data_IF_449290627964
#
_entry.id   IF_449290627964
#
_cell.length_a   1.000
_cell.length_b   1.000
_cell.length_c   1.000
_cell.angle_alpha   90.00
_cell.angle_beta   90.00
_cell.angle_gamma   90.00
#
_symmetry.space_group_name_H-M   'P 1'
#
loop_
_entity.id
_entity.type
_entity.pdbx_description
1 polymer ?
#
# COMPACT_ATOMS: atom_id res chain seq x y z
N UNK A 1 1.59 -5.83 19.19
CA UNK A 1 1.03 -4.30 19.30
C UNK A 1 -0.31 -4.64 19.19
N UNK A 2 -1.29 -4.03 19.67
CA UNK A 2 -2.33 -4.11 19.80
C UNK A 2 -2.61 -2.42 18.08
N UNK A 3 -4.12 -2.67 17.32
CA UNK A 3 -4.05 -1.50 16.13
C UNK A 3 -4.03 -0.65 17.19
N UNK A 4 -4.46 0.75 16.56
CA UNK A 4 -4.40 1.74 17.13
C UNK A 4 -6.09 1.97 17.55
N UNK A 5 -6.47 2.77 18.68
CA UNK A 5 -7.66 2.66 18.86
C UNK A 5 -7.93 4.09 19.34
N UNK A 6 -6.99 4.81 19.41
CA UNK A 6 -7.56 6.43 19.31
C UNK A 6 -7.91 7.19 18.16
N UNK A 7 -8.80 8.25 18.60
CA UNK A 7 -9.66 9.04 18.09
C UNK A 7 -9.19 9.47 16.83
N UNK A 8 -7.86 10.19 17.32
CA UNK A 8 -7.35 10.45 15.99
C UNK A 8 -5.95 9.50 15.53
N UNK A 9 -5.54 10.02 14.02
CA UNK A 9 -4.37 9.04 13.31
C UNK A 9 -3.06 9.55 14.64
N UNK A 10 -2.35 8.85 13.93
CA UNK A 10 -0.81 8.60 14.67
C UNK A 10 -0.02 10.04 14.35
N UNK A 11 -0.63 10.49 13.01
CA UNK A 11 -0.12 11.28 12.32
C UNK A 11 -0.68 12.94 12.51
N UNK A 12 -1.50 12.52 13.96
CA UNK A 12 -2.43 13.95 14.43
C UNK A 12 -3.90 14.49 13.22
N UNK A 13 -3.43 15.56 13.56
CA UNK A 13 -4.70 16.33 12.77
C UNK A 13 -4.88 16.65 11.46
N UNK A 14 -5.17 16.31 10.57
CA UNK A 14 -4.81 16.57 9.31
C UNK A 14 -6.14 16.45 8.47
N UNK A 15 -5.81 16.32 6.94
CA UNK A 15 -6.79 16.21 5.61
C UNK A 15 -7.69 15.41 5.91
N UNK A 16 -7.02 14.32 5.86
CA UNK A 16 -7.94 13.17 6.17
C UNK A 16 -9.16 12.96 7.25
N UNK A 17 -8.93 13.55 8.39
CA UNK A 17 -9.83 13.63 9.71
C UNK A 17 -10.74 14.76 9.78
N UNK A 18 -10.85 15.15 8.79
CA UNK A 18 -11.84 16.17 8.13
C UNK A 18 -12.59 15.81 7.40
N UNK A 19 -12.05 15.22 5.77
CA UNK A 19 -12.68 14.17 5.34
C UNK A 19 -13.25 13.40 5.83
N UNK A 20 -12.97 12.50 6.65
CA UNK A 20 -13.68 11.37 7.81
C UNK A 20 -14.67 12.11 7.88
N UNK A 21 -14.85 13.16 9.13
CA UNK A 21 -16.04 13.75 9.62
C UNK A 21 -16.89 13.95 8.46
N UNK A 22 -16.50 14.55 7.13
CA UNK A 22 -17.71 14.90 6.07
C UNK A 22 -18.13 13.67 5.58
N UNK A 23 -17.52 12.57 5.73
CA UNK A 23 -18.17 11.10 5.02
C UNK A 23 -18.94 10.91 6.26
N UNK A 24 -18.42 10.97 7.53
CA UNK A 24 -19.30 9.71 8.35
C UNK A 24 -20.70 10.98 8.82
N UNK A 25 -20.76 12.23 8.65
CA UNK A 25 -21.68 12.52 9.09
C UNK A 25 -22.69 13.25 7.56
N UNK A 26 -21.97 14.52 7.02
CA UNK A 26 -23.06 15.24 5.69
C UNK A 26 -23.24 14.05 4.75
N UNK A 27 -22.20 13.42 3.93
CA UNK A 27 -22.10 11.95 3.35
C UNK A 27 -22.76 10.66 3.81
N UNK A 28 -23.00 10.53 5.01
CA UNK A 28 -23.78 9.59 5.31
C UNK A 28 -25.40 9.01 5.22
N UNK A 29 -25.17 8.06 3.96
CA UNK A 29 -27.24 8.04 3.68
C UNK A 29 -27.45 7.36 5.07
N UNK A 30 -26.65 7.05 6.10
CA UNK A 30 -27.25 6.56 7.34
C UNK A 30 -28.51 8.11 8.34
N UNK A 31 -27.82 8.99 8.05
CA UNK A 31 -28.02 9.93 9.11
C UNK A 31 -28.89 11.15 7.55
N UNK A 32 -28.31 11.23 6.75
CA UNK A 32 -28.97 12.12 5.71
C UNK A 32 -30.58 11.53 4.83
N UNK A 33 -30.89 9.91 5.14
CA UNK A 33 -31.80 9.81 4.07
C UNK A 33 -32.97 10.06 5.41
N UNK A 34 -33.22 9.79 6.73
CA UNK A 34 -34.32 9.82 8.09
C UNK A 34 -34.54 11.22 8.13
N UNK A 35 -33.33 11.82 7.90
CA UNK A 35 -33.84 13.80 8.16
C UNK A 35 -34.56 13.91 6.62
N UNK A 36 -34.21 13.32 5.48
CA UNK A 36 -35.27 13.68 4.10
C UNK A 36 -36.77 12.82 4.04
N UNK A 37 -36.29 11.67 5.09
CA UNK A 37 -37.63 11.19 4.88
C UNK A 37 -38.79 12.09 6.14
N UNK A 38 -38.47 12.47 7.63
CA UNK A 38 -38.87 13.22 8.43
C UNK A 38 -39.38 14.54 7.79
N UNK A 39 -38.34 15.29 6.94
CA UNK A 39 -38.94 16.55 6.19
C UNK A 39 -40.00 16.22 4.88
N UNK A 40 -40.59 15.09 4.78
CA UNK A 40 -41.37 14.72 3.89
C UNK A 40 -42.41 14.46 4.25
N UNK A 41 -42.45 13.56 5.27
CA UNK A 41 -43.28 12.79 5.19
C UNK A 41 -44.17 13.64 6.97
N UNK A 42 -43.17 13.84 7.49
CA UNK A 42 -43.69 14.22 8.95
C UNK A 42 -44.08 15.97 8.94
N UNK A 43 -45.21 16.24 9.58
CA UNK A 43 -46.22 17.84 9.51
C UNK A 43 -44.98 18.45 9.70
N UNK A 44 -44.09 18.47 11.11
CA UNK A 44 -43.32 19.80 11.76
C UNK A 44 -41.85 19.71 10.70
N UNK A 45 -41.62 18.41 10.07
CA UNK A 45 -40.56 18.18 9.13
C UNK A 45 -40.29 19.30 7.99
N UNK A 46 -42.32 18.85 7.30
CA UNK A 46 -42.30 19.75 6.01
C UNK A 46 -42.41 21.14 6.59
N UNK A 47 -43.00 21.45 7.45
CA UNK A 47 -42.78 23.08 8.09
C UNK A 47 -41.26 23.54 8.06
N UNK A 48 -40.72 22.40 8.86
CA UNK A 48 -39.12 22.96 8.92
C UNK A 48 -38.27 23.20 7.39
N UNK A 49 -38.53 22.06 6.59
CA UNK A 49 -38.10 22.05 5.28
C UNK A 49 -38.36 23.51 4.39
N UNK A 50 -39.50 24.25 4.18
CA UNK A 50 -40.28 24.85 4.03
C UNK A 50 -39.54 26.43 4.27
N UNK A 51 -39.16 26.52 5.33
CA UNK A 51 -38.59 27.55 6.34
C UNK A 51 -36.82 27.82 5.90
N UNK A 52 -36.67 26.57 5.78
CA UNK A 52 -34.84 26.26 4.89
C UNK A 52 -34.76 25.43 4.20
N UNK A 53 -35.12 25.73 2.72
CA UNK A 53 -35.21 25.52 1.80
C UNK A 53 -33.58 25.21 1.27
N UNK A 54 -32.94 26.06 0.96
CA UNK A 54 -31.67 25.88 1.08
C UNK A 54 -31.00 24.74 1.75
N UNK A 55 -31.15 24.46 2.71
CA UNK A 55 -30.23 23.79 3.86
C UNK A 55 -31.14 22.25 3.15
N UNK A 56 -32.28 22.26 3.06
CA UNK A 56 -32.64 20.98 2.94
C UNK A 56 -32.24 20.72 1.02
N UNK A 57 -32.11 20.78 0.07
CA UNK A 57 -31.67 21.02 -1.31
C UNK A 57 -30.04 20.40 -0.85
N UNK A 58 -29.42 21.03 -0.17
CA UNK A 58 -27.98 20.61 0.11
C UNK A 58 -28.27 19.21 0.87
N UNK A 59 -29.11 19.00 1.77
CA UNK A 59 -29.46 17.69 2.22
C UNK A 59 -29.47 16.32 1.56
N UNK A 60 -30.43 17.24 0.55
CA UNK A 60 -30.77 16.01 -0.78
C UNK A 60 -29.57 15.48 -1.80
N UNK A 61 -28.89 16.51 -1.89
CA UNK A 61 -27.65 16.98 -2.95
C UNK A 61 -26.55 15.82 -2.12
N UNK A 62 -26.51 15.71 -0.68
CA UNK A 62 -25.41 15.57 0.11
C UNK A 62 -25.85 13.33 0.19
N UNK A 63 -26.97 13.47 0.30
CA UNK A 63 -27.10 12.39 0.24
C UNK A 63 -27.43 11.12 -0.61
N UNK A 64 -27.67 12.14 -1.83
CA UNK A 64 -27.49 11.37 -3.12
C UNK A 64 -25.59 11.02 -3.01
N UNK A 65 -25.16 11.85 -3.39
CA UNK A 65 -23.83 11.83 -2.87
C UNK A 65 -23.05 10.69 -2.29
N UNK A 66 -24.00 11.06 -0.79
CA UNK A 66 -23.48 9.84 -0.10
C UNK A 66 -23.90 7.87 -0.20
N UNK A 67 -25.24 7.60 -1.53
CA UNK A 67 -25.44 7.20 -2.14
C UNK A 67 -24.52 6.14 -3.16
N UNK A 68 -24.32 7.41 -3.82
CA UNK A 68 -23.50 7.44 -4.74
C UNK A 68 -21.94 6.44 -4.53
N UNK A 69 -21.76 7.36 -3.56
CA UNK A 69 -20.20 7.06 -2.87
C UNK A 69 -20.23 5.48 -2.09
N UNK A 70 -21.43 5.35 -1.55
CA UNK A 70 -21.99 3.69 -1.34
C UNK A 70 -21.95 2.77 -2.16
N UNK A 71 -22.56 2.76 -3.06
CA UNK A 71 -23.14 2.50 -4.36
C UNK A 71 -21.43 1.53 -5.10
N UNK A 72 -20.35 2.87 -5.19
CA UNK A 72 -19.48 3.06 -6.26
C UNK A 72 -18.23 2.05 -5.24
N UNK A 73 -18.53 2.62 -4.07
CA UNK A 73 -17.46 1.51 -2.78
C UNK A 73 -18.25 -0.15 -2.99
N UNK A 74 -19.19 -0.25 -2.76
CA UNK A 74 -20.07 -1.64 -2.88
C UNK A 74 -19.43 -2.45 -4.34
N UNK A 75 -19.35 -1.75 -5.90
CA UNK A 75 -18.94 -1.85 -6.83
C UNK A 75 -17.90 -2.09 -7.30
N UNK A 76 -17.20 -1.26 -6.56
CA UNK A 76 -15.67 -1.50 -7.06
C UNK A 76 -15.26 -2.74 -5.79
N UNK A 77 -15.51 -3.19 -4.71
CA UNK A 77 -15.16 -4.18 -4.14
C UNK A 77 -15.66 -5.06 -4.12
N UNK A 78 -16.79 -5.20 -5.23
CA UNK A 78 -16.96 -6.62 -5.76
C UNK A 78 -16.64 -6.86 -6.88
N UNK A 79 -15.95 -5.64 -8.05
CA UNK A 79 -15.58 -5.97 -8.95
C UNK A 79 -13.84 -6.38 -8.68
N UNK A 80 -13.05 -5.97 -8.11
CA UNK A 80 -11.32 -6.41 -7.34
C UNK A 80 -11.47 -7.71 -6.72
N UNK A 81 -12.52 -7.93 -6.48
CA UNK A 81 -12.98 -9.49 -5.72
C UNK A 81 -13.27 -10.46 -6.85
N UNK A 82 -13.62 -9.89 -8.06
CA UNK A 82 -13.94 -10.95 -9.24
C UNK A 82 -15.28 -11.46 -9.11
N UNK A 83 -16.13 -10.80 -8.25
CA UNK A 83 -17.62 -11.14 -7.96
C UNK A 83 -17.81 -12.44 -6.83
N UNK A 84 -16.17 -13.08 -6.48
CA UNK A 84 -15.89 -13.91 -5.36
C UNK A 84 -15.80 -14.18 -3.95
N UNK A 85 -15.74 -14.96 -2.58
CA UNK A 85 -15.93 -14.64 -1.93
C UNK A 85 -14.62 -15.69 -1.88
N UNK A 86 -13.43 -15.39 -0.87
CA UNK A 86 -12.27 -16.84 -0.59
C UNK A 86 -12.55 -16.50 0.95
N UNK A 87 -11.96 -17.38 1.62
CA UNK A 87 -11.94 -17.71 3.17
C UNK A 87 -10.77 -17.84 4.02
N UNK A 88 -9.84 -17.17 4.90
CA UNK A 88 -8.69 -17.61 5.51
C UNK A 88 -8.98 -18.05 6.81
N UNK A 89 -7.83 -19.00 6.84
CA UNK A 89 -7.88 -20.07 8.43
C UNK A 89 -6.61 -19.43 8.81
N UNK A 90 -6.44 -18.47 9.48
CA UNK A 90 -5.25 -17.77 9.78
C UNK A 90 -4.86 -18.47 10.44
N UNK A 91 -4.47 -19.66 11.28
CA UNK A 91 -3.57 -20.54 11.89
C UNK A 91 -2.90 -21.74 10.55
N UNK A 92 -3.30 -21.43 9.75
CA UNK A 92 -3.26 -22.60 8.37
C UNK A 92 -1.84 -21.68 7.22
N UNK A 93 -2.18 -19.94 7.56
CA UNK A 93 -1.78 -18.77 6.55
C UNK A 93 -0.14 -19.02 7.14
N UNK A 94 0.76 -18.57 5.88
CA UNK A 94 2.25 -18.36 6.01
C UNK A 94 2.03 -17.47 4.98
N UNK A 95 3.03 -16.38 5.64
CA UNK A 95 2.81 -14.92 5.88
C UNK A 95 4.48 -14.86 4.91
N UNK A 96 4.93 -14.67 3.88
CA UNK A 96 6.35 -14.17 3.19
C UNK A 96 6.12 -12.49 3.22
N UNK A 97 7.13 -12.10 3.69
CA UNK A 97 7.48 -10.98 3.74
C UNK A 97 8.98 -10.03 3.22
N UNK A 98 8.80 -9.51 1.97
CA UNK A 98 10.41 -9.50 1.54
C UNK A 98 10.86 -7.97 2.42
N UNK A 99 12.44 -7.47 2.57
CA UNK A 99 12.02 -6.57 3.16
C UNK A 99 11.70 -5.83 5.11
N UNK A 100 11.86 -7.59 5.61
CA UNK A 100 11.02 -7.35 6.74
C UNK A 100 11.93 -7.31 8.06
N UNK A 101 13.44 -7.30 7.64
CA UNK A 101 14.37 -6.48 8.72
C UNK A 101 13.74 -5.56 10.11
N UNK A 102 13.39 -4.57 8.97
CA UNK A 102 13.07 -3.11 9.19
C UNK A 102 12.44 -2.26 8.77
N UNK A 103 11.57 -1.39 9.40
CA UNK A 103 10.64 -0.32 9.07
C UNK A 103 9.23 -0.95 8.70
N UNK A 104 8.54 -0.66 7.82
CA UNK A 104 7.23 -1.13 7.76
C UNK A 104 7.43 -2.67 7.38
N UNK A 105 8.53 -3.29 6.91
CA UNK A 105 8.12 -4.69 6.64
C UNK A 105 7.55 -5.47 8.35
N UNK A 106 9.30 -4.83 9.12
CA UNK A 106 9.16 -5.01 10.35
C UNK A 106 7.87 -4.84 10.83
N UNK A 107 7.37 -4.13 11.34
CA UNK A 107 5.64 -3.54 11.68
C UNK A 107 4.62 -4.54 11.33
N UNK A 108 4.43 -5.15 9.79
CA UNK A 108 3.40 -5.86 9.35
C UNK A 108 3.76 -7.60 9.88
N UNK A 109 5.51 -7.77 10.23
CA UNK A 109 5.65 -9.38 10.84
C UNK A 109 5.34 -9.20 12.28
N UNK A 110 5.60 -8.32 13.00
CA UNK A 110 5.10 -7.89 14.57
C UNK A 110 3.57 -8.29 14.29
N UNK A 111 2.69 -7.64 13.75
CA UNK A 111 1.22 -6.99 14.18
C UNK A 111 1.12 -8.73 13.33
N UNK A 112 0.84 -9.16 12.30
CA UNK A 112 1.25 -10.58 12.00
C UNK A 112 1.16 -11.58 13.22
N UNK A 113 2.36 -11.23 13.75
CA UNK A 113 3.27 -12.42 15.08
C UNK A 113 1.86 -12.04 15.98
N UNK A 114 1.71 -11.33 16.71
CA UNK A 114 0.21 -10.57 17.82
C UNK A 114 -0.56 -11.52 17.47
N UNK A 115 -1.06 -11.83 16.25
CA UNK A 115 -2.00 -12.49 16.33
C UNK A 115 -1.91 -14.19 16.07
N UNK A 116 -0.44 -14.56 16.29
CA UNK A 116 0.15 -15.92 16.46
C UNK A 116 -0.42 -16.54 14.62
N UNK A 117 -0.05 -15.48 13.37
CA UNK A 117 0.11 -15.90 11.99
C UNK A 117 1.70 -16.33 11.76
N UNK A 118 1.92 -17.53 10.93
CA UNK A 118 3.46 -17.56 10.85
C UNK A 118 3.60 -16.45 9.85
N UNK A 119 4.83 -16.36 9.76
CA UNK A 119 5.74 -15.35 9.21
C UNK A 119 6.67 -15.54 9.02
N UNK A 120 7.63 -15.78 7.28
CA UNK A 120 8.52 -15.96 7.14
C UNK A 120 9.19 -14.48 6.21
N UNK A 121 9.99 -13.86 6.96
CA UNK A 121 11.05 -12.61 6.71
C UNK A 121 12.45 -12.82 5.52
N UNK A 122 11.76 -12.57 4.75
CA UNK A 122 13.20 -12.64 3.83
C UNK A 122 13.89 -11.06 3.81
N UNK A 123 15.71 -10.78 3.71
CA UNK A 123 15.88 -10.21 3.56
C UNK A 123 17.60 -9.89 3.80
N UNK A 124 18.20 -8.92 3.18
CA UNK A 124 19.57 -9.49 2.91
C UNK A 124 20.41 -9.36 4.70
N UNK A 125 19.61 -7.35 5.17
CA UNK A 125 20.62 -7.82 6.78
C UNK A 125 20.02 -8.13 7.50
N UNK A 126 20.12 -8.18 8.75
CA UNK A 126 19.68 -9.09 10.08
C UNK A 126 18.47 -8.55 10.72
N UNK A 127 17.82 -9.09 11.39
CA UNK A 127 16.51 -8.17 11.91
C UNK A 127 17.36 -7.36 13.02
N UNK A 128 16.26 -6.00 13.05
CA UNK A 128 16.48 -5.21 14.12
C UNK A 128 15.40 -5.29 15.40
N UNK A 129 15.01 -6.14 15.23
CA UNK A 129 14.05 -7.06 16.45
C UNK A 129 14.61 -8.05 16.71
N UNK A 130 14.19 -8.74 17.98
CA UNK A 130 13.81 -10.44 18.60
C UNK A 130 12.70 -10.34 17.51
N UNK A 131 13.10 -11.73 16.63
CA UNK A 131 11.56 -12.86 16.25
C UNK A 131 10.88 -13.20 17.09
N UNK A 132 9.37 -13.03 17.16
CA UNK A 132 8.64 -13.79 18.24
C UNK A 132 8.79 -15.36 17.65
N UNK A 133 8.11 -16.22 18.07
CA UNK A 133 8.31 -17.49 17.70
C UNK A 133 7.43 -17.41 16.56
N UNK A 134 6.40 -17.64 16.15
CA UNK A 134 5.79 -17.63 15.04
C UNK A 134 6.37 -17.05 13.66
N UNK A 135 8.00 -15.99 14.28
CA UNK A 135 8.74 -15.37 13.10
C UNK A 135 9.51 -16.41 12.52
N UNK A 136 9.87 -16.30 10.88
CA UNK A 136 11.34 -17.14 10.94
C UNK A 136 12.18 -16.30 10.19
N UNK A 137 13.65 -16.11 9.93
CA UNK A 137 13.66 -15.12 9.58
C UNK A 137 14.77 -16.24 8.42
N UNK A 138 15.29 -15.64 7.04
CA UNK A 138 16.22 -16.23 6.56
C UNK A 138 16.79 -14.88 5.49
N UNK A 139 18.20 -15.20 5.50
CA UNK A 139 19.02 -14.29 5.04
C UNK A 139 18.67 -14.55 3.08
N UNK A 140 18.14 -13.72 2.74
CA UNK A 140 17.61 -13.96 1.15
C UNK A 140 18.43 -12.35 0.18
N UNK A 141 19.15 -12.93 -0.67
CA UNK A 141 18.64 -11.38 -1.87
C UNK A 141 17.71 -12.03 -2.77
N UNK A 142 16.83 -10.94 -2.77
CA UNK A 142 15.56 -11.61 -3.19
C UNK A 142 15.83 -10.83 -5.09
N UNK A 143 17.14 -10.77 -5.38
CA UNK A 143 17.49 -10.24 -6.89
C UNK A 143 17.63 -11.59 -7.62
N UNK A 144 18.43 -13.01 -6.86
CA UNK A 144 18.54 -14.01 -7.30
C UNK A 144 17.65 -14.97 -7.49
N UNK A 145 17.38 -15.50 -8.16
CA UNK A 145 16.58 -16.38 -8.42
C UNK A 145 16.87 -17.51 -7.63
N UNK A 146 18.13 -18.40 -7.76
CA UNK A 146 18.41 -19.49 -7.02
C UNK A 146 18.66 -18.86 -5.74
N UNK A 147 18.58 -18.10 -4.88
CA UNK A 147 18.16 -17.69 -3.39
C UNK A 147 17.34 -18.37 -3.46
N UNK A 148 16.27 -17.64 -3.72
CA UNK A 148 14.48 -17.65 -3.78
C UNK A 148 14.17 -19.02 -3.88
N UNK A 149 14.50 -19.90 -4.99
CA UNK A 149 14.41 -21.38 -4.80
C UNK A 149 14.75 -21.85 -4.03
N UNK A 150 16.45 -21.81 -3.33
CA UNK A 150 16.69 -22.32 -1.78
C UNK A 150 15.46 -21.93 -1.01
N UNK A 151 15.21 -20.81 -0.52
CA UNK A 151 14.94 -20.38 0.58
C UNK A 151 13.61 -20.75 0.78
N UNK A 152 12.93 -20.96 -0.72
CA UNK A 152 11.54 -21.52 -0.79
C UNK A 152 11.08 -22.95 -0.70
N UNK A 153 12.23 -23.97 -1.04
CA UNK A 153 12.58 -25.07 -0.23
C UNK A 153 12.59 -25.36 1.16
N UNK A 154 13.04 -24.14 2.22
CA UNK A 154 13.83 -24.60 3.23
C UNK A 154 12.19 -23.89 4.01
N UNK A 155 11.01 -22.94 3.45
CA UNK A 155 10.39 -22.68 3.99
C UNK A 155 9.31 -24.26 3.95
N UNK A 156 8.97 -24.77 2.64
CA UNK A 156 8.47 -26.01 2.53
C UNK A 156 8.74 -26.53 3.36
N UNK A 157 10.08 -27.42 3.55
CA UNK A 157 10.50 -28.17 4.81
C UNK A 157 10.00 -27.94 6.32
N UNK A 158 10.27 -26.69 6.39
CA UNK A 158 10.31 -26.06 7.68
C UNK A 158 8.27 -26.48 8.06
N UNK A 159 7.54 -26.42 6.70
CA UNK A 159 5.99 -25.81 7.12
C UNK A 159 5.22 -27.35 6.50
N UNK A 160 5.76 -29.00 6.82
CA UNK A 160 5.50 -29.79 6.42
C UNK A 160 5.18 -30.03 4.35
N UNK A 161 5.70 -29.43 3.61
CA UNK A 161 5.38 -29.05 2.59
C UNK A 161 4.57 -27.74 2.03
N UNK A 162 4.19 -27.10 2.85
CA UNK A 162 3.04 -26.10 2.36
C UNK A 162 4.42 -25.11 2.45
N UNK A 163 3.63 -24.05 1.31
CA UNK A 163 3.97 -22.50 0.37
C UNK A 163 3.37 -21.69 0.90
N UNK A 164 3.99 -20.80 0.91
CA UNK A 164 3.52 -19.01 1.62
C UNK A 164 2.51 -19.03 1.04
N UNK A 165 1.07 -18.61 1.30
CA UNK A 165 -0.22 -18.23 0.58
C UNK A 165 -0.55 -16.79 0.68
N UNK A 166 0.41 -15.90 1.20
CA UNK A 166 0.61 -14.44 1.03
C UNK A 166 1.85 -14.25 0.65
N UNK A 167 2.49 -13.54 -0.02
CA UNK A 167 2.89 -12.72 -0.15
C UNK A 167 3.45 -11.39 0.04
N UNK A 168 4.36 -10.75 0.33
CA UNK A 168 4.13 -8.92 0.68
C UNK A 168 5.54 -9.04 0.22
N UNK A 169 4.99 -8.17 -1.01
CA UNK A 169 6.51 -7.51 -2.05
C UNK A 169 6.59 -5.94 -1.37
N UNK A 170 7.56 -6.23 -0.31
CA UNK A 170 7.62 -4.91 0.39
C UNK A 170 9.05 -4.56 0.29
N UNK A 171 9.88 -5.06 0.04
CA UNK A 171 11.64 -4.47 -0.28
C UNK A 171 11.52 -3.57 -1.34
N UNK A 172 12.90 -2.40 -0.73
CA UNK A 172 12.75 -1.53 -1.40
C UNK A 172 13.79 -0.55 -1.51
N UNK A 173 14.81 -0.04 -2.15
CA UNK A 173 15.89 0.80 -2.35
C UNK A 173 15.58 2.08 -3.26
N UNK A 174 16.41 2.96 -2.40
CA UNK A 174 16.10 4.40 -3.18
C UNK A 174 17.71 4.93 -3.55
N UNK A 175 18.20 5.39 -4.47
CA UNK A 175 19.31 5.94 -4.13
C UNK A 175 19.28 7.76 -3.98
N UNK A 176 18.59 8.17 -4.29
CA UNK A 176 18.41 9.71 -4.14
C UNK A 176 19.19 10.92 -5.01
N UNK A 177 19.32 10.55 -5.95
CA UNK A 177 20.66 10.97 -6.83
C UNK A 177 19.79 11.59 -8.45
N UNK A 178 20.43 12.57 -9.20
CA UNK A 178 19.53 12.90 -10.24
C UNK A 178 20.28 11.96 -11.17
N UNK A 179 19.82 12.11 -12.84
CA UNK A 179 20.06 11.40 -13.37
C UNK A 179 21.77 11.37 -13.60
N UNK A 180 22.24 12.50 -13.72
CA UNK A 180 23.80 12.95 -14.22
C UNK A 180 24.74 12.26 -13.10
N UNK A 181 24.54 12.42 -12.08
CA UNK A 181 24.95 11.74 -10.75
C UNK A 181 24.76 10.05 -10.43
N UNK A 182 23.83 9.90 -10.91
CA UNK A 182 23.33 8.08 -10.61
C UNK A 182 24.32 7.41 -11.46
N UNK A 183 24.78 6.19 -10.86
CA UNK A 183 25.47 5.26 -11.93
C UNK A 183 24.72 4.73 -12.14
N UNK A 184 24.94 3.76 -13.46
CA UNK A 184 24.47 2.42 -14.43
C UNK A 184 23.86 1.87 -13.35
N UNK A 185 25.07 0.99 -12.63
CA UNK A 185 24.47 0.18 -11.01
C UNK A 185 23.43 0.14 -10.04
N UNK A 186 24.03 1.82 -9.82
CA UNK A 186 22.56 2.50 -9.26
C UNK A 186 21.22 2.39 -9.63
N UNK A 187 20.92 2.47 -10.58
CA UNK A 187 19.91 2.73 -11.55
C UNK A 187 19.21 1.12 -11.74
N UNK A 188 20.36 -0.19 -12.41
CA UNK A 188 19.97 -1.21 -12.37
C UNK A 188 19.30 -2.02 -10.94
N UNK A 189 20.28 -1.60 -9.94
CA UNK A 189 19.93 -1.90 -8.78
C UNK A 189 18.66 -2.14 -7.99
N UNK A 190 18.53 -0.54 -8.12
CA UNK A 190 17.16 0.11 -7.72
C UNK A 190 15.88 -0.92 -8.42
N UNK A 191 16.08 -1.00 -10.13
CA UNK A 191 14.87 -1.86 -10.79
C UNK A 191 14.62 -3.23 -10.45
N UNK A 192 16.16 -3.61 -10.38
CA UNK A 192 16.31 -5.31 -9.54
C UNK A 192 15.41 -5.83 -8.70
N UNK A 193 15.64 -4.71 -7.33
CA UNK A 193 14.92 -4.59 -6.40
C UNK A 193 13.59 -4.44 -6.11
N UNK A 194 12.70 -3.42 -6.95
CA UNK A 194 12.01 -2.58 -6.25
C UNK A 194 10.66 -2.99 -7.59
N UNK A 195 11.16 -3.92 -8.53
CA UNK A 195 10.27 -4.01 -9.83
C UNK A 195 10.81 -5.81 -9.82
N UNK A 196 11.70 -5.92 -10.58
CA UNK A 196 12.10 -7.25 -11.46
C UNK A 196 12.25 -8.63 -10.55
N UNK A 197 12.86 -7.74 -9.19
CA UNK A 197 12.31 -9.08 -7.98
C UNK A 197 10.89 -9.69 -8.08
N UNK A 198 10.00 -8.38 -8.09
CA UNK A 198 8.52 -8.81 -8.09
C UNK A 198 7.78 -9.77 -8.86
N UNK A 199 8.90 -9.82 -9.90
CA UNK A 199 8.40 -10.92 -10.95
C UNK A 199 9.11 -12.52 -10.60
N UNK A 200 10.08 -12.34 -10.18
CA UNK A 200 10.99 -13.46 -9.62
C UNK A 200 10.46 -13.98 -8.73
N UNK A 201 10.18 -13.25 -7.40
CA UNK A 201 9.40 -14.01 -6.32
C UNK A 201 8.06 -14.07 -6.95
N UNK A 202 7.09 -13.69 -7.20
CA UNK A 202 5.73 -14.40 -8.15
C UNK A 202 6.25 -15.48 -8.86
N UNK A 203 7.35 -15.26 -9.98
CA UNK A 203 7.50 -17.18 -10.37
C UNK A 203 7.58 -18.01 -9.60
N UNK A 204 8.01 -17.88 -8.32
CA UNK A 204 8.93 -18.74 -7.08
C UNK A 204 7.22 -19.40 -6.48
N UNK A 205 6.46 -18.52 -6.12
CA UNK A 205 5.80 -18.63 -5.07
C UNK A 205 4.17 -18.79 -5.64
N UNK A 206 3.91 -18.29 -6.45
CA UNK A 206 2.55 -17.89 -7.33
C UNK A 206 1.92 -18.97 -7.65
N UNK A 207 2.64 -20.13 -8.04
CA UNK A 207 1.78 -21.02 -8.47
C UNK A 207 1.38 -22.07 -7.85
N UNK A 208 1.64 -21.90 -5.99
CA UNK A 208 0.93 -22.72 -5.40
C UNK A 208 -0.37 -22.10 -5.02
N UNK A 209 -0.47 -20.67 -5.04
CA UNK A 209 -1.26 -19.84 -4.88
C UNK A 209 -2.50 -19.85 -5.74
N UNK A 210 -2.05 -20.04 -7.16
CA UNK A 210 -2.81 -20.37 -7.79
C UNK A 210 -3.55 -21.94 -7.88
N UNK A 211 -2.64 -23.06 -7.95
CA UNK A 211 -2.95 -23.66 -7.98
C UNK A 211 -3.95 -24.24 -6.55
N UNK A 212 -4.02 -23.79 -5.50
CA UNK A 212 -4.97 -23.54 -4.52
C UNK A 212 -5.74 -22.73 -4.58
N UNK A 213 -6.08 -21.66 -5.72
CA UNK A 213 -6.91 -20.79 -6.20
C UNK A 213 -7.31 -20.24 -4.99
N UNK A 214 -6.31 -20.01 -3.53
CA UNK A 214 -6.50 -19.12 -2.58
C UNK A 214 -4.92 -18.32 -2.00
N UNK A 215 -5.00 -17.50 -1.53
CA UNK A 215 -3.87 -16.34 -0.74
C UNK A 215 -4.03 -15.18 -1.77
N UNK A 216 -3.43 -14.41 -1.10
CA UNK A 216 -3.04 -12.97 -1.38
C UNK A 216 -1.52 -12.25 -1.84
N UNK A 217 -1.48 -11.58 -3.15
CA UNK A 217 -0.18 -10.71 -3.40
C UNK A 217 -0.54 -9.74 -2.92
N UNK A 218 0.64 -8.82 -1.80
CA UNK A 218 0.47 -7.60 -1.71
C UNK A 218 1.84 -7.19 -2.41
N UNK A 219 1.68 -5.84 -3.12
CA UNK A 219 2.83 -4.59 -3.85
C UNK A 219 2.20 -3.46 -3.13
N UNK A 220 3.87 -3.95 -2.53
CA UNK A 220 4.18 -2.54 -2.09
C UNK A 220 4.88 -1.36 -2.93
N UNK A 221 4.05 -0.24 -3.06
CA UNK A 221 4.15 0.47 -4.41
C UNK A 221 4.95 2.12 -3.65
N UNK A 222 3.97 2.85 -4.10
CA UNK A 222 4.20 4.46 -3.66
C UNK A 222 3.51 5.29 -4.27
N UNK A 223 3.07 7.06 -3.92
CA UNK A 223 2.61 7.76 -4.73
C UNK A 223 3.54 8.35 -5.33
N UNK A 224 5.12 7.62 -5.19
CA UNK A 224 5.81 8.60 -6.57
C UNK A 224 6.13 7.55 -7.70
N UNK A 225 4.91 6.39 -8.08
CA UNK A 225 4.26 5.80 -8.85
C UNK A 225 3.43 6.93 -10.01
N UNK A 226 2.90 7.76 -9.06
CA UNK A 226 2.09 8.69 -10.34
C UNK A 226 2.77 10.01 -9.85
N UNK A 227 3.09 10.64 -9.30
CA UNK A 227 4.04 11.75 -9.17
C UNK A 227 5.45 11.78 -8.60
N UNK A 228 6.28 12.22 -9.94
CA UNK A 228 7.66 12.06 -9.96
C UNK A 228 8.20 13.34 -9.70
N UNK A 229 9.43 13.25 -8.55
CA UNK A 229 10.07 14.05 -8.25
C UNK A 229 11.63 14.53 -8.52
N UNK A 230 12.11 15.87 -8.27
CA UNK A 230 13.83 15.48 -9.17
C UNK A 230 14.38 14.67 -7.94
N UNK A 231 15.57 14.16 -8.28
CA UNK A 231 16.64 13.11 -7.66
C UNK A 231 15.37 11.97 -7.08
N UNK A 232 14.05 11.62 -7.98
CA UNK A 232 13.82 9.88 -7.31
C UNK A 232 13.31 9.88 -8.66
N UNK A 233 14.08 9.97 -9.54
CA UNK A 233 13.56 9.43 -11.14
C UNK A 233 13.77 8.21 -11.34
N UNK A 234 15.19 7.01 -10.87
CA UNK A 234 14.62 5.91 -10.91
C UNK A 234 13.55 4.85 -9.77
N UNK A 235 13.64 5.56 -8.89
CA UNK A 235 12.58 4.83 -7.67
C UNK A 235 11.57 4.94 -8.38
N UNK A 236 11.22 6.41 -8.68
CA UNK A 236 9.72 6.72 -8.87
C UNK A 236 9.15 5.95 -10.14
N UNK A 237 9.99 5.40 -11.26
CA UNK A 237 10.00 4.53 -12.31
C UNK A 237 10.14 3.08 -12.07
N UNK A 238 10.34 2.66 -11.03
CA UNK A 238 11.02 1.28 -10.27
C UNK A 238 9.23 0.82 -9.52
N UNK A 239 8.76 2.20 -9.06
CA UNK A 239 7.41 2.04 -8.64
C UNK A 239 6.49 1.92 -9.32
N UNK A 240 6.81 2.73 -10.47
CA UNK A 240 5.13 2.75 -11.49
C UNK A 240 5.84 1.16 -12.52
N UNK A 241 6.89 0.92 -12.20
CA UNK A 241 6.65 -0.92 -12.98
C UNK A 241 6.40 -1.62 -12.06
N UNK A 242 6.31 -1.04 -10.57
CA UNK A 242 5.61 -2.14 -9.59
C UNK A 242 4.15 -2.02 -10.09
N UNK A 243 3.81 -0.96 -9.90
CA UNK A 243 2.07 -0.77 -9.82
C UNK A 243 1.37 -0.83 -11.38
N UNK A 244 2.42 -0.88 -12.11
CA UNK A 244 1.67 -1.92 -13.36
C UNK A 244 2.13 -3.70 -13.72
N UNK A 245 2.73 -4.00 -12.78
CA UNK A 245 3.12 -5.25 -12.05
C UNK A 245 2.04 -5.90 -11.56
N UNK A 246 1.61 -4.87 -10.50
CA UNK A 246 0.27 -5.64 -10.01
C UNK A 246 -1.03 -5.51 -10.92
N UNK A 247 -1.14 -4.13 -11.64
CA UNK A 247 -2.28 -4.66 -12.23
C UNK A 247 -2.19 -5.75 -13.34
N UNK A 248 -1.33 -6.05 -14.22
CA UNK A 248 -1.29 -6.94 -14.96
C UNK A 248 -1.48 -8.25 -14.26
N UNK A 249 -0.61 -8.79 -13.38
CA UNK A 249 -0.94 -9.77 -12.26
C UNK A 249 -2.09 -9.76 -12.12
N UNK A 250 -2.79 -9.22 -11.22
CA UNK A 250 -4.12 -9.07 -11.18
C UNK A 250 -5.32 -9.54 -12.37
N UNK A 251 -5.31 -9.02 -13.52
CA UNK A 251 -5.56 -9.14 -14.45
C UNK A 251 -5.57 -10.91 -15.30
N UNK A 252 -4.08 -11.49 -15.27
CA UNK A 252 -3.99 -12.48 -15.61
C UNK A 252 -4.38 -13.62 -14.26
N UNK A 253 -4.18 -13.59 -12.91
CA UNK A 253 -5.04 -14.48 -12.24
C UNK A 253 -6.43 -15.19 -11.97
N UNK A 254 -7.18 -13.63 -13.02
CA UNK A 254 -8.69 -14.01 -13.56
C UNK A 254 -8.61 -14.85 -14.79
N UNK A 255 -7.96 -14.37 -15.77
CA UNK A 255 -7.73 -14.06 -17.18
C UNK A 255 -7.43 -15.53 -17.98
N UNK A 256 -5.67 -15.27 -17.38
CA UNK A 256 -5.02 -16.71 -17.50
C UNK A 256 -5.01 -17.50 -16.70
N UNK A 257 -4.85 -17.60 -15.61
CA UNK A 257 -4.53 -18.79 -14.70
C UNK A 257 -5.67 -19.24 -14.03
N UNK A 258 -7.08 -18.56 -14.39
CA UNK A 258 -8.47 -19.49 -13.65
C UNK A 258 -8.70 -19.50 -12.05
N UNK A 259 -7.96 -18.71 -11.03
CA UNK A 259 -7.62 -18.62 -9.85
C UNK A 259 -8.53 -17.38 -9.40
N UNK A 260 -9.78 -16.68 -9.74
CA UNK A 260 -10.34 -15.66 -9.52
C UNK A 260 -10.61 -15.50 -7.40
N UNK A 261 -10.47 -16.60 -6.87
CA UNK A 261 -10.53 -16.25 -5.47
C UNK A 261 -8.69 -15.84 -4.82
N UNK A 262 -7.81 -15.52 -5.57
CA UNK A 262 -6.67 -15.15 -5.36
C UNK A 262 -6.89 -13.59 -5.08
N UNK A 263 -5.89 -12.86 -3.96
CA UNK A 263 -6.71 -11.51 -3.76
C UNK A 263 -5.14 -10.74 -3.95
N UNK A 264 -5.40 -9.13 -4.51
CA UNK A 264 -3.94 -8.89 -4.65
C UNK A 264 -4.45 -7.14 -4.20
N UNK A 265 -3.11 -6.90 -3.42
CA UNK A 265 -3.73 -5.32 -2.88
C UNK A 265 -2.37 -4.75 -3.35
N UNK A 266 -2.93 -3.47 -3.79
CA UNK A 266 -1.39 -2.49 -3.48
C UNK A 266 -1.47 -1.34 -2.88
N UNK A 267 -0.76 -1.06 -2.76
CA UNK A 267 -0.43 0.15 -1.34
C UNK A 267 0.79 0.99 -1.66
N UNK A 268 -0.09 2.54 -1.91
CA UNK A 268 0.57 3.85 -2.22
C UNK A 268 0.48 4.92 -1.45
N UNK A 269 1.34 4.49 -0.15
CA UNK A 269 1.65 5.20 0.36
C UNK A 269 2.77 6.63 -0.07
N UNK A 270 2.51 7.56 0.72
CA UNK A 270 3.40 8.99 0.18
C UNK A 270 4.33 8.64 1.38
N UNK A 271 4.97 10.05 1.86
CA UNK A 271 6.52 9.83 2.96
C UNK A 271 5.79 9.08 4.20
N UNK A 272 6.60 8.49 4.68
CA UNK A 272 6.79 7.40 5.73
C UNK A 272 7.77 7.58 6.50
N UNK A 273 7.81 7.36 7.92
CA UNK A 273 9.09 8.13 8.45
C UNK A 273 10.15 6.65 8.91
N UNK A 274 10.59 6.40 8.04
CA UNK A 274 11.57 5.28 7.53
C UNK A 274 13.11 5.95 7.22
N UNK A 275 14.39 4.60 7.54
CA UNK A 275 15.77 5.00 7.17
C UNK A 275 15.33 5.57 5.60
N UNK A 276 14.69 4.88 4.68
CA UNK A 276 14.65 5.10 2.92
C UNK A 276 14.35 6.49 2.81
N UNK A 277 13.80 7.22 3.38
CA UNK A 277 13.35 9.07 3.57
C UNK A 277 14.08 9.68 4.62
N UNK A 278 15.02 9.53 4.70
CA UNK A 278 15.38 10.36 6.30
C UNK A 278 16.20 11.37 5.25
N UNK A 279 15.80 12.46 5.85
CA UNK A 279 16.20 13.69 5.27
C UNK A 279 15.12 14.39 4.66
N UNK A 280 13.84 13.64 4.08
CA UNK A 280 12.53 14.19 3.23
C UNK A 280 11.84 14.95 4.37
N UNK A 281 11.84 16.60 3.56
CA UNK A 281 11.08 17.37 4.54
C UNK A 281 9.70 17.40 4.04
N UNK A 282 8.78 16.86 3.81
CA UNK A 282 7.62 16.74 3.47
C UNK A 282 6.76 18.48 3.48
N UNK A 283 7.43 19.77 4.48
CA UNK A 283 6.52 20.57 5.06
C UNK A 283 5.84 19.55 6.36
N UNK A 284 5.60 19.13 6.88
CA UNK A 284 4.53 18.34 7.94
C UNK A 284 3.36 18.89 7.96
N UNK A 285 2.93 19.37 6.27
CA UNK A 285 1.84 20.28 6.68
C UNK A 285 0.40 19.57 6.69
N UNK A 286 -1.08 20.04 6.54
CA UNK A 286 -2.21 19.20 6.57
C UNK A 286 -2.42 18.84 6.12
N UNK A 287 -1.97 19.09 4.29
CA UNK A 287 -2.33 17.78 2.85
C UNK A 287 -0.60 17.11 2.46
N UNK A 288 0.12 16.75 3.53
CA UNK A 288 1.28 15.94 3.31
C UNK A 288 1.72 15.46 4.97
N UNK A 289 1.16 15.31 6.16
CA UNK A 289 1.84 14.32 7.02
C UNK A 289 2.92 13.59 6.73
N UNK A 290 3.67 13.16 7.36
CA UNK A 290 4.52 11.92 7.03
C UNK A 290 4.29 11.16 8.17
N UNK A 291 3.79 9.97 7.34
CA UNK A 291 3.08 8.76 7.95
C UNK A 291 3.79 7.83 8.90
N UNK A 292 3.32 7.62 10.23
CA UNK A 292 4.07 6.59 10.96
C UNK A 292 4.26 5.00 10.33
N UNK A 293 5.11 4.57 10.68
CA UNK A 293 5.17 2.87 10.20
C UNK A 293 4.12 2.16 10.35
N UNK A 294 3.70 2.16 11.50
CA UNK A 294 2.72 2.04 12.20
C UNK A 294 1.73 2.13 11.32
N UNK A 295 0.88 3.03 10.78
CA UNK A 295 -0.19 3.79 10.17
C UNK A 295 -0.08 2.70 8.91
N UNK A 296 0.48 2.66 8.59
CA UNK A 296 1.19 2.21 6.97
C UNK A 296 0.72 0.48 6.82
N UNK A 297 1.73 -0.27 8.28
CA UNK A 297 2.02 -1.50 8.55
C UNK A 297 0.51 -2.18 8.83
N UNK A 298 0.00 -1.19 9.61
CA UNK A 298 -1.57 -1.75 10.30
C UNK A 298 -2.53 -1.72 9.05
N UNK A 299 -2.54 -0.56 7.97
CA UNK A 299 -3.77 -0.78 7.00
C UNK A 299 -3.47 -1.75 6.06
N UNK A 300 -2.33 -2.40 6.11
CA UNK A 300 -1.67 -3.60 5.43
C UNK A 300 -2.61 -4.64 5.87
N UNK A 301 -1.71 -5.04 7.07
CA UNK A 301 -2.25 -5.72 7.90
C UNK A 301 -3.91 -6.15 8.08
N UNK A 302 -4.37 -4.76 8.00
CA UNK A 302 -6.01 -5.01 8.49
C UNK A 302 -6.27 -5.41 6.96
N UNK A 303 -5.72 -5.09 5.46
CA UNK A 303 -6.43 -5.08 4.44
C UNK A 303 -6.45 -7.05 4.23
N UNK A 304 -5.14 -7.41 4.05
CA UNK A 304 -5.03 -8.87 4.17
C UNK A 304 -5.98 -9.39 4.75
N UNK A 305 -5.84 -9.11 6.10
CA UNK A 305 -6.92 -9.87 6.82
C UNK A 305 -8.54 -9.91 6.72
N UNK A 306 -8.87 -8.84 5.65
CA UNK A 306 -10.23 -9.12 5.39
C UNK A 306 -10.40 -9.73 4.82
N UNK A 307 -9.35 -10.58 3.96
CA UNK A 307 -9.59 -11.87 3.04
C UNK A 307 -9.95 -11.04 1.46
N UNK A 308 -9.41 -9.57 1.40
CA UNK A 308 -10.36 -9.19 -0.01
C UNK A 308 -9.08 -8.22 -0.75
N UNK A 309 -9.21 -8.15 -2.14
CA UNK A 309 -8.72 -7.50 -3.13
C UNK A 309 -8.78 -5.83 -2.73
N UNK A 310 -7.86 -5.35 -2.84
CA UNK A 310 -8.23 -3.34 -3.24
C UNK A 310 -6.67 -2.75 -3.14
N UNK A 311 -7.00 -1.46 -3.27
CA UNK A 311 -5.83 -0.31 -3.12
C UNK A 311 -5.87 0.35 -2.06
N UNK A 312 -4.72 0.41 -1.33
CA UNK A 312 -4.45 1.52 0.13
C UNK A 312 -3.77 1.97 -0.75
N UNK A 313 -4.44 3.47 -0.19
CA UNK A 313 -3.62 5.01 -0.51
C UNK A 313 -3.59 5.90 0.45
N UNK A 314 -2.33 6.06 0.89
CA UNK A 314 -2.12 6.58 2.04
C UNK A 314 -1.14 8.10 2.38
N UNK A 315 -1.69 9.05 2.02
CA UNK A 315 -3.04 9.82 3.14
C UNK A 315 -3.81 9.78 2.56
N UNK A 316 -5.16 9.33 3.41
CA UNK A 316 -6.26 9.16 1.95
C UNK A 316 -6.59 10.38 1.09
N UNK A 317 -6.44 11.18 1.33
CA UNK A 317 -6.62 12.53 0.64
C UNK A 317 -6.03 12.25 -1.09
N UNK A 318 -4.73 11.76 -0.97
CA UNK A 318 -3.88 11.21 -2.21
C UNK A 318 -4.16 10.53 -3.20
N UNK A 319 -5.91 10.04 -3.28
CA UNK A 319 -6.55 8.86 -3.86
C UNK A 319 -7.14 10.25 -4.91
N UNK A 320 -7.70 11.60 -4.84
CA UNK A 320 -8.34 12.60 -5.38
C UNK A 320 -7.11 13.63 -6.19
N UNK A 321 -6.17 13.58 -5.24
CA UNK A 321 -4.96 14.51 -5.68
C UNK A 321 -3.90 13.86 -6.71
N UNK A 322 -3.15 12.75 -6.25
CA UNK A 322 -1.92 12.33 -6.09
C UNK A 322 -2.47 11.71 -7.74
N UNK A 323 -2.87 10.57 -6.87
CA UNK A 323 -3.51 9.54 -8.38
C UNK A 323 -4.11 9.73 -9.48
N UNK A 324 -5.04 11.11 -9.36
CA UNK A 324 -5.70 11.77 -10.91
C UNK A 324 -4.34 13.24 -11.45
N UNK A 325 -2.88 13.34 -10.72
CA UNK A 325 -1.91 14.04 -11.05
C UNK A 325 -1.70 13.78 -12.35
N UNK A 326 -1.95 12.70 -12.94
CA UNK A 326 -1.21 12.68 -14.63
C UNK A 326 -2.55 12.89 -15.15
N UNK A 327 -3.58 13.73 -14.90
CA UNK A 327 -4.73 13.64 -15.67
C UNK A 327 -4.78 15.18 -15.90
N UNK A 328 -4.42 16.37 -15.01
CA UNK A 328 -4.16 17.61 -14.87
C UNK A 328 -3.36 17.82 -16.41
N UNK A 329 -3.66 19.36 -16.42
CA UNK A 329 -2.90 19.43 -17.62
C UNK A 329 -1.78 20.20 -18.29
N UNK A 330 -0.64 19.68 -19.23
CA UNK A 330 0.91 19.67 -19.04
C UNK A 330 1.55 20.58 -18.12
N UNK A 331 1.10 22.05 -18.37
CA UNK A 331 1.42 22.85 -17.47
C UNK A 331 1.14 22.88 -16.13
N UNK A 332 0.30 22.23 -15.67
CA UNK A 332 0.26 22.19 -14.11
C UNK A 332 0.99 21.06 -13.66
N UNK A 333 1.00 19.89 -14.08
CA UNK A 333 1.74 18.87 -14.12
C UNK A 333 3.72 19.30 -14.11
N UNK A 334 3.76 20.16 -14.79
CA UNK A 334 5.53 20.54 -14.89
C UNK A 334 5.55 21.35 -14.06
N UNK A 335 5.22 22.59 -14.24
CA UNK A 335 5.35 23.02 -12.81
C UNK A 335 5.26 22.61 -11.44
N UNK A 336 4.76 21.41 -10.83
CA UNK A 336 4.44 20.85 -10.24
C UNK A 336 5.51 19.94 -9.43
N UNK A 337 5.96 19.73 -10.66
CA UNK A 337 7.18 18.37 -10.55
C UNK A 337 8.60 19.38 -10.22
N UNK A 338 8.55 20.49 -11.26
CA UNK A 338 9.62 21.54 -10.91
C UNK A 338 9.64 21.66 -8.97
N UNK A 339 8.85 22.08 -9.02
CA UNK A 339 8.41 22.72 -7.48
C UNK A 339 8.72 21.28 -6.26
N UNK A 340 8.53 20.24 -6.98
CA UNK A 340 9.00 19.33 -6.16
C UNK A 340 10.30 19.26 -5.44
N UNK A 341 11.33 19.86 -6.17
CA UNK A 341 12.65 20.22 -5.48
C UNK A 341 12.74 20.66 -4.43
N UNK A 342 11.90 21.48 -3.67
CA UNK A 342 11.65 21.85 -2.27
C UNK A 342 12.31 20.83 -0.80
N UNK A 343 11.32 19.77 -1.52
CA UNK A 343 10.96 18.82 -0.73
C UNK A 343 11.97 17.31 -0.58
N UNK A 344 13.03 18.02 -1.92
CA UNK A 344 13.97 16.96 -1.80
C UNK A 344 15.18 17.69 -1.45
N UNK A 345 15.61 18.81 -0.81
CA UNK A 345 17.18 19.52 -1.05
C UNK A 345 17.44 18.72 0.39
N UNK A 346 17.25 17.91 1.26
CA UNK A 346 18.27 17.30 2.48
C UNK A 346 18.42 16.01 2.48
N UNK A 347 17.18 15.11 1.79
CA UNK A 347 17.03 14.03 1.15
C UNK A 347 18.25 13.09 0.89
N UNK A 348 18.34 12.28 1.52
CA UNK A 348 19.03 11.12 0.95
C UNK A 348 18.77 9.74 1.07
N UNK A 349 18.34 9.01 0.08
CA UNK A 349 17.88 7.91 -0.21
C UNK A 349 18.69 6.98 0.41
N UNK A 350 18.30 5.74 0.96
CA UNK A 350 18.80 4.61 2.00
C UNK A 350 19.70 3.98 0.82
N UNK A 351 20.99 3.47 1.61
CA UNK A 351 22.00 3.11 0.75
C UNK A 351 22.01 1.87 0.95
N UNK A 352 21.59 0.40 0.54
CA UNK A 352 21.72 -1.41 0.95
C UNK A 352 23.10 -1.42 0.34
N UNK A 353 24.10 -1.59 0.98
CA UNK A 353 25.37 -2.52 0.14
C UNK A 353 24.37 -3.82 0.63
N UNK A 354 24.86 -4.23 -1.07
CA UNK A 354 24.71 -5.64 -1.29
C UNK A 354 25.88 -6.83 -0.74
N UNK A 355 26.92 -6.39 -0.53
CA UNK A 355 28.12 -6.98 -0.77
C UNK A 355 29.19 -7.12 -2.24
N UNK A 356 28.90 -6.59 -3.12
CA UNK A 356 29.42 -6.75 -4.01
C UNK A 356 30.49 -5.63 -4.63
N UNK A 357 31.74 -5.62 -4.66
CA UNK A 357 32.70 -5.22 -5.32
C UNK A 357 33.74 -4.06 -4.93
N UNK A 358 34.86 -3.89 -4.39
CA UNK A 358 35.87 -2.62 -4.16
C UNK A 358 35.45 -1.75 -4.89
N UNK A 359 35.66 -0.64 -4.95
CA UNK A 359 35.47 0.34 -5.14
C UNK A 359 37.02 0.00 -6.14
N UNK A 360 36.79 -0.03 -7.73
CA UNK A 360 38.18 0.56 -8.59
C UNK A 360 38.49 2.32 -8.38
N UNK A 361 39.56 2.41 -7.28
CA UNK A 361 39.90 3.31 -7.45
C UNK A 361 41.16 3.51 -8.32
N UNK A 362 40.51 4.07 -10.15
CA UNK A 362 41.52 4.74 -10.31
C UNK A 362 41.52 6.25 -11.13
#
# INVERSE_FOLDING_TARGET
MSFHDGILPREGFHADVLGGLVQHSLLNPILTIPVLLLANYHQKGHQLAAQHMRTFSIVKVAAALGVMRLLNGWLSQRAVNNGVTDTYDWSKEIVLITGGADGIGRQIALMFASKNVKVVVLDVQPMTYEAPPSVTYMKCDITSASALSEVHQKIKRANGGQSPSIIILNAGICKGRSILDSTARDVSLTFEVNAISHYTLAREFLPSIVEANHGTVVTVASSAAWATAPRMVEYAASKAAALAFHEGLSAELVSVYKAPKVRTIVVNQGHTKTRLFQGFNAGGGFFGPPLEVDTVAEAIVRKVMSGSSGQIILPGFYKGLVANFRSLPLWMQHWSRIDLVRVMKEWNGRQVDLGGSPAVAT
#
